data_IF_122692423722
#
_entry.id   IF_122692423722
#
_cell.length_a   1.000
_cell.length_b   1.000
_cell.length_c   1.000
_cell.angle_alpha   90.00
_cell.angle_beta   90.00
_cell.angle_gamma   90.00
#
_symmetry.space_group_name_H-M   'P 1'
#
loop_
_entity.id
_entity.type
_entity.pdbx_description
1 polymer ?
#
# COMPACT_ATOMS: atom_id res chain seq x y z
N UNK A 1 16.19 -3.12 8.96
CA UNK A 1 15.12 -2.67 7.94
C UNK A 1 16.09 -2.44 6.49
N UNK A 2 15.92 -2.97 5.34
CA UNK A 2 16.25 -2.59 4.14
C UNK A 2 16.50 -1.38 3.99
N UNK A 3 17.36 -1.04 3.18
CA UNK A 3 17.47 0.92 3.12
C UNK A 3 16.30 1.60 2.44
N UNK A 4 15.40 0.17 1.40
CA UNK A 4 14.40 0.81 0.72
C UNK A 4 13.00 0.92 1.48
N UNK A 5 13.23 0.41 2.55
CA UNK A 5 11.61 0.67 3.41
C UNK A 5 11.76 1.45 4.09
N UNK A 6 12.92 1.88 4.88
CA UNK A 6 13.48 3.19 5.26
C UNK A 6 13.11 4.30 4.49
N UNK A 7 13.55 4.09 3.01
CA UNK A 7 14.18 5.52 2.26
C UNK A 7 12.11 5.42 1.89
N UNK A 8 11.28 4.48 2.16
CA UNK A 8 9.96 4.65 1.27
C UNK A 8 9.08 5.39 2.29
N UNK A 9 9.41 4.62 3.73
CA UNK A 9 8.60 5.72 4.97
C UNK A 9 8.91 7.06 5.06
N UNK A 10 10.40 7.34 5.01
CA UNK A 10 10.85 8.91 5.39
C UNK A 10 9.93 9.79 4.06
N UNK A 11 10.26 9.06 2.87
CA UNK A 11 9.71 10.01 1.82
C UNK A 11 8.24 10.18 1.95
N UNK A 12 7.71 9.49 2.23
CA UNK A 12 5.63 9.46 2.64
C UNK A 12 5.60 9.91 3.61
N UNK A 13 6.42 10.15 4.60
CA UNK A 13 6.53 11.40 5.75
C UNK A 13 6.31 12.62 4.86
N UNK A 14 7.14 13.08 3.97
CA UNK A 14 7.35 14.65 3.32
C UNK A 14 6.26 14.97 2.08
N UNK A 15 6.09 14.07 1.47
CA UNK A 15 5.37 13.75 0.27
C UNK A 15 4.15 14.66 -0.02
N UNK A 16 3.69 14.97 -0.39
CA UNK A 16 2.49 16.26 -0.64
C UNK A 16 1.62 15.08 -1.70
N UNK A 17 0.77 14.11 -0.88
CA UNK A 17 0.10 12.83 -1.58
C UNK A 17 -1.15 14.00 -2.11
N UNK A 18 -2.01 13.75 -3.11
CA UNK A 18 -3.11 14.06 -3.70
C UNK A 18 -3.90 13.17 -3.40
N UNK A 19 -5.69 13.62 -2.87
CA UNK A 19 -6.55 12.78 -2.05
C UNK A 19 -6.65 11.27 -2.30
N UNK A 20 -6.32 11.11 -3.88
CA UNK A 20 -6.45 10.15 -4.94
C UNK A 20 -5.41 9.01 -4.70
N UNK A 21 -3.99 9.82 -4.40
CA UNK A 21 -3.40 8.42 -4.04
C UNK A 21 -3.03 8.32 -2.66
N UNK A 22 -3.78 8.92 -2.16
CA UNK A 22 -4.32 8.53 -0.47
C UNK A 22 -4.86 7.44 -0.47
N UNK A 23 -6.24 7.13 -1.06
CA UNK A 23 -7.18 6.36 -1.24
C UNK A 23 -6.58 5.31 -2.18
N UNK A 24 -5.79 5.44 -3.36
CA UNK A 24 -5.24 4.20 -3.80
C UNK A 24 -3.84 3.17 -2.95
N UNK A 25 -3.12 4.21 -2.15
CA UNK A 25 -2.15 3.78 -0.90
C UNK A 25 -3.12 2.43 -0.30
N UNK A 26 -4.63 3.66 0.08
CA UNK A 26 -5.47 2.80 1.33
C UNK A 26 -5.78 1.03 0.34
N UNK A 27 -6.25 1.23 -0.31
CA UNK A 27 -6.78 0.32 -1.35
C UNK A 27 -5.59 -0.96 -1.72
N UNK A 28 -4.35 -0.60 -2.14
CA UNK A 28 -3.09 -1.23 -2.37
C UNK A 28 -3.08 -1.88 -1.22
N UNK A 29 -2.86 -1.21 0.32
CA UNK A 29 -2.74 -1.89 1.45
C UNK A 29 -3.71 -3.18 1.91
N UNK A 30 -4.78 -2.65 1.41
CA UNK A 30 -6.03 -3.52 2.23
C UNK A 30 -5.58 -5.27 0.63
N UNK A 31 -5.35 -4.62 -0.40
CA UNK A 31 -5.22 -5.70 -1.35
C UNK A 31 -4.07 -6.72 -0.92
N UNK A 32 -2.99 -6.10 -0.42
CA UNK A 32 -2.15 -7.03 0.33
C UNK A 32 -1.97 -7.68 1.32
N UNK A 33 -3.18 -7.12 2.15
CA UNK A 33 -3.09 -8.12 3.51
C UNK A 33 -4.42 -8.80 3.54
N UNK A 34 -4.92 -8.96 2.30
CA UNK A 34 -6.11 -10.05 1.73
C UNK A 34 -5.77 -10.62 0.42
N UNK A 35 -4.10 -10.93 0.48
CA UNK A 35 -3.34 -11.80 -0.32
C UNK A 35 -3.16 -11.80 -2.07
N UNK A 36 -4.54 -10.55 -2.01
CA UNK A 36 -4.83 -10.80 -3.97
C UNK A 36 -3.91 -9.85 -4.45
N UNK A 37 -2.72 -9.75 -3.91
CA UNK A 37 -1.78 -8.92 -4.72
C UNK A 37 -0.92 -9.57 -5.49
N UNK A 38 -0.06 -9.23 -7.06
CA UNK A 38 0.54 -9.97 -7.53
C UNK A 38 1.89 -9.28 -7.50
N UNK A 39 2.02 -8.13 -6.40
CA UNK A 39 3.54 -8.09 -6.29
C UNK A 39 4.41 -8.87 -4.93
N UNK A 40 5.48 -8.80 -5.52
CA UNK A 40 6.66 -9.93 -4.92
C UNK A 40 6.71 -9.35 -3.62
N UNK A 41 7.40 -9.86 -2.43
CA UNK A 41 7.42 -9.60 -1.11
C UNK A 41 7.69 -8.26 -0.98
N UNK A 42 9.35 -7.93 -1.56
CA UNK A 42 9.93 -6.84 -1.54
C UNK A 42 9.14 -5.47 -2.06
N UNK A 43 8.64 -5.65 -3.01
CA UNK A 43 7.43 -4.61 -3.37
C UNK A 43 6.01 -4.30 -2.58
N UNK A 44 6.03 -5.50 -1.73
CA UNK A 44 4.88 -5.47 -0.92
C UNK A 44 5.08 -4.57 0.87
N UNK A 45 6.69 -4.76 1.12
CA UNK A 45 6.75 -4.39 2.07
C UNK A 45 7.21 -2.78 1.96
N UNK A 46 7.97 -2.62 0.59
CA UNK A 46 7.77 -1.10 0.25
C UNK A 46 6.60 -0.32 0.40
N UNK A 47 5.70 -1.18 -0.11
CA UNK A 47 4.27 -0.01 -0.30
C UNK A 47 3.09 0.09 0.91
N UNK A 48 4.22 -1.09 1.98
CA UNK A 48 3.41 -0.67 3.39
C UNK A 48 4.17 -0.09 4.00
N UNK A 49 5.31 0.27 4.00
CA UNK A 49 5.95 1.33 4.44
C UNK A 49 5.54 2.64 4.22
N UNK A 50 5.37 3.34 2.90
CA UNK A 50 4.27 3.86 2.43
C UNK A 50 3.50 3.82 3.19
N UNK A 51 2.53 2.87 3.12
CA UNK A 51 0.69 3.11 3.99
C UNK A 51 1.24 3.84 5.11
N UNK A 52 1.79 3.00 6.22
CA UNK A 52 2.53 2.95 7.34
C UNK A 52 3.14 4.57 8.19
N UNK A 53 3.95 4.73 6.76
CA UNK A 53 4.01 6.51 7.09
C UNK A 53 2.96 7.47 7.18
N UNK A 54 1.73 7.26 5.89
CA UNK A 54 0.89 8.38 6.03
C UNK A 54 -0.13 8.07 6.80
N UNK A 55 -0.19 6.41 7.57
CA UNK A 55 -0.80 6.64 9.34
C UNK A 55 -0.50 7.21 10.35
N UNK A 56 1.34 7.49 10.58
CA UNK A 56 1.90 8.12 11.45
C UNK A 56 2.03 9.64 11.45
N UNK A 57 1.50 10.40 10.16
CA UNK A 57 1.17 11.78 9.78
C UNK A 57 0.13 12.41 10.44
N UNK A 58 0.75 13.25 10.90
CA UNK A 58 -0.65 14.14 11.70
C UNK A 58 -1.60 14.87 11.11
N UNK A 59 -0.83 14.92 9.68
CA UNK A 59 -1.51 16.32 8.46
C UNK A 59 -2.52 15.79 8.12
N UNK A 60 -2.63 14.25 8.41
CA UNK A 60 -4.10 13.29 7.32
C UNK A 60 -4.46 12.75 8.51
N UNK A 61 -5.88 12.69 8.06
CA UNK A 61 -7.28 11.83 8.93
C UNK A 61 -7.61 10.62 8.01
N UNK A 62 -7.03 9.35 8.61
CA UNK A 62 -7.60 8.21 7.61
C UNK A 62 -8.48 7.79 8.89
N UNK A 63 -9.81 8.36 8.57
CA UNK A 63 -10.63 7.75 9.88
C UNK A 63 -11.60 6.91 9.09
N UNK A 64 -11.84 6.89 7.83
CA UNK A 64 -13.01 6.10 6.98
C UNK A 64 -12.69 4.64 7.59
N UNK A 65 -13.96 3.47 7.21
CA UNK A 65 -14.00 2.30 7.91
C UNK A 65 -13.04 1.63 7.13
N UNK A 66 -12.37 1.56 5.81
CA UNK A 66 -11.36 0.83 5.29
C UNK A 66 -9.91 0.88 6.07
N UNK A 67 -9.68 2.29 6.18
CA UNK A 67 -8.27 2.56 6.92
C UNK A 67 -8.73 2.25 8.76
N UNK A 68 -9.27 2.55 9.01
CA UNK A 68 -9.89 1.84 10.14
C UNK A 68 -9.13 -0.14 10.20
N UNK A 69 -10.00 -0.40 9.77
CA UNK A 69 -9.59 -1.90 9.52
C UNK A 69 -8.79 -2.65 9.26
N UNK A 70 -7.69 -1.67 8.09
CA UNK A 70 -6.41 -1.83 7.68
C UNK A 70 -5.08 -1.88 9.23
N UNK A 71 -5.53 -0.81 9.58
CA UNK A 71 -4.62 -0.22 10.79
C UNK A 71 -4.56 -1.17 11.72
N UNK A 72 -5.95 -1.82 12.23
CA UNK A 72 -6.18 -2.93 13.25
C UNK A 72 -5.58 -4.32 12.64
N UNK A 73 -5.68 -4.69 11.60
CA UNK A 73 -5.13 -5.97 10.37
C UNK A 73 -3.82 -5.81 10.59
N UNK A 74 -3.10 -4.55 10.21
CA UNK A 74 -1.76 -4.33 9.48
C UNK A 74 -0.96 -4.89 11.13
N UNK A 75 -0.12 -6.16 10.70
CA UNK A 75 1.17 -6.25 11.84
C UNK A 75 1.96 -5.97 11.10
N UNK A 76 3.06 -4.43 11.79
CA UNK A 76 3.75 -3.88 10.84
C UNK A 76 5.18 -4.80 10.85
N UNK A 77 5.32 -5.75 11.71
CA UNK A 77 6.45 -6.80 11.52
C UNK A 77 6.31 -8.26 10.43
N UNK A 78 5.22 -8.23 9.31
CA UNK A 78 4.78 -9.17 8.28
C UNK A 78 4.53 -8.53 7.18
N UNK A 79 4.06 -8.92 6.07
CA UNK A 79 3.64 -8.22 4.76
C UNK A 79 2.12 -8.97 5.50
N UNK A 80 1.60 -9.94 6.12
CA UNK A 80 0.64 -10.67 6.49
C UNK A 80 -0.63 -9.80 6.77
N UNK A 81 -1.80 -9.65 7.17
CA UNK A 81 -2.45 -9.77 8.42
C UNK A 81 -2.47 -10.31 9.17
N UNK A 82 -2.53 -9.73 10.77
CA UNK A 82 -3.27 -10.46 11.41
C UNK A 82 -4.15 -11.38 11.48
N UNK A 83 -3.84 -12.80 11.54
CA UNK A 83 -4.95 -13.93 11.17
C UNK A 83 -6.51 -13.67 11.48
N UNK A 84 -7.38 -13.02 12.51
CA UNK A 84 -8.15 -12.72 13.40
C UNK A 84 -8.76 -11.86 12.67
N UNK A 85 -8.43 -10.89 11.66
CA UNK A 85 -9.01 -10.22 10.66
C UNK A 85 -9.06 -10.80 9.32
N UNK A 86 -8.57 -11.66 8.40
CA UNK A 86 -8.30 -12.41 7.87
C UNK A 86 -9.91 -12.01 6.82
N UNK A 87 -10.76 -12.34 7.33
CA UNK A 87 -12.00 -12.63 7.05
C UNK A 87 -12.49 -10.86 6.88
N UNK A 88 -12.46 -10.27 7.67
CA UNK A 88 -13.29 -9.05 7.47
C UNK A 88 -12.26 -8.28 6.64
N UNK A 89 -11.16 -8.47 6.63
CA UNK A 89 -9.97 -7.85 5.08
C UNK A 89 -10.63 -8.47 3.75
N UNK A 90 -11.24 -9.74 3.67
CA UNK A 90 -11.40 -9.90 2.73
C UNK A 90 -13.16 -9.78 1.74
N UNK A 91 -13.64 -9.71 3.00
CA UNK A 91 -15.16 -8.77 2.71
C UNK A 91 -14.87 -7.39 2.24
N UNK A 92 -13.92 -6.75 2.93
CA UNK A 92 -14.13 -5.30 3.12
C UNK A 92 -13.08 -4.98 1.17
N UNK A 93 -12.12 -5.96 1.17
CA UNK A 93 -11.66 -5.65 -0.24
C UNK A 93 -12.76 -6.28 -1.35
N UNK A 94 -13.55 -7.47 -1.09
CA UNK A 94 -14.43 -7.39 -2.03
C UNK A 94 -15.36 -5.85 -2.75
N UNK A 95 -15.72 -5.50 -1.42
CA UNK A 95 -16.67 -4.29 -1.49
C UNK A 95 -15.71 -3.50 -2.08
N UNK A 96 -14.73 -2.56 -1.50
CA UNK A 96 -13.82 -1.70 -1.69
C UNK A 96 -13.70 -1.68 -3.72
N UNK A 97 -12.85 -3.15 -3.96
CA UNK A 97 -12.17 -3.00 -5.36
C UNK A 97 -13.23 -2.79 -6.73
N UNK A 98 -14.09 -3.86 -5.92
CA UNK A 98 -15.14 -3.44 -7.10
C UNK A 98 -15.21 -2.43 -8.36
N UNK A 99 -15.58 -0.88 -7.56
CA UNK A 99 -15.16 0.22 -8.41
C UNK A 99 -14.09 0.91 -8.42
N UNK A 100 -12.87 -0.01 -8.16
CA UNK A 100 -11.52 0.85 -8.49
C UNK A 100 -11.10 0.58 -10.21
N UNK A 101 -10.65 2.04 -10.62
CA UNK A 101 -10.25 2.15 -11.51
C UNK A 101 -8.49 1.84 -11.96
N UNK A 102 -8.04 0.86 -12.69
CA UNK A 102 -6.67 0.32 -12.56
C UNK A 102 -5.79 1.00 -13.20
N UNK A 103 -6.25 2.24 -14.04
CA UNK A 103 -5.38 3.50 -14.23
C UNK A 103 -4.74 3.94 -13.24
N UNK A 104 -5.23 4.83 -12.21
CA UNK A 104 -4.90 5.15 -11.02
C UNK A 104 -3.87 4.13 -10.13
N UNK A 105 -4.22 2.61 -10.24
CA UNK A 105 -3.68 2.09 -9.72
C UNK A 105 -2.51 2.04 -9.93
N UNK A 106 -1.77 2.14 -11.33
CA UNK A 106 -0.97 2.07 -12.20
C UNK A 106 -0.22 3.34 -11.52
N UNK A 107 -0.78 4.54 -11.89
CA UNK A 107 -0.44 5.50 -11.75
C UNK A 107 0.37 5.90 -10.35
N UNK A 108 -0.13 5.57 -9.50
CA UNK A 108 0.18 5.85 -7.75
C UNK A 108 1.31 4.75 -7.64
N UNK A 109 0.88 3.09 -8.41
CA UNK A 109 2.66 2.52 -7.95
C UNK A 109 3.71 3.01 -8.87
N UNK A 110 3.70 3.50 -9.63
CA UNK A 110 4.47 4.04 -10.75
C UNK A 110 5.30 5.23 -10.21
N UNK A 111 4.53 6.05 -9.49
CA UNK A 111 4.85 7.31 -8.45
C UNK A 111 5.90 7.08 -7.30
N UNK A 112 5.24 6.07 -6.36
CA UNK A 112 6.01 5.44 -5.91
C UNK A 112 7.35 4.94 -5.78
N UNK A 113 7.57 4.07 -6.69
CA UNK A 113 8.64 3.61 -7.43
C UNK A 113 9.87 4.54 -8.02
N UNK A 114 9.26 5.97 -8.66
CA UNK A 114 10.28 6.09 -9.13
C UNK A 114 11.02 7.32 -7.89
N UNK A 115 10.03 7.83 -7.10
CA UNK A 115 10.66 8.31 -6.00
C UNK A 115 11.36 7.84 -5.25
N UNK A 116 11.27 6.25 -4.77
CA UNK A 116 12.35 6.14 -4.13
C UNK A 116 12.90 5.03 -4.90
N UNK A 117 13.49 5.48 -5.80
CA UNK A 117 14.64 4.77 -7.04
C UNK A 117 14.43 3.15 -7.58
N UNK A 118 13.35 2.63 -7.08
CA UNK A 118 12.65 1.58 -7.64
C UNK A 118 12.44 1.79 -9.34
N UNK A 119 14.02 1.92 -10.00
CA UNK A 119 13.32 2.12 -11.13
C UNK A 119 13.10 0.16 -12.02
N UNK A 120 12.23 0.32 -12.97
CA UNK A 120 11.61 -0.92 -13.54
C UNK A 120 13.20 -1.61 -14.22
N UNK A 121 13.84 -2.09 -13.32
CA UNK A 121 14.99 -2.77 -13.94
C UNK A 121 14.27 -4.30 -13.96
N UNK A 122 14.60 -4.96 -14.87
CA UNK A 122 13.43 -6.02 -15.26
C UNK A 122 11.65 -5.90 -15.65
N UNK A 123 11.33 -5.28 -16.86
CA UNK A 123 10.58 -6.18 -17.24
C UNK A 123 11.16 -6.69 -18.71
N UNK A 124 11.95 -7.73 -18.99
CA UNK A 124 12.26 -8.66 -20.04
C UNK A 124 10.71 -8.44 -20.61
N UNK A 125 10.23 -7.99 -21.34
CA UNK A 125 9.26 -8.84 -22.31
C UNK A 125 10.20 -9.59 -23.18
N UNK A 126 10.12 -10.62 -22.42
CA UNK A 126 9.86 -11.95 -23.42
C UNK A 126 8.72 -12.43 -23.68
N UNK A 127 8.74 -12.50 -25.41
CA UNK A 127 7.86 -12.50 -26.04
C UNK A 127 6.42 -12.50 -25.85
#
# INVERSE_FOLDING_TARGET
MSDFFKKAYDWALTHEFEPIEIEYASKLALKMLDDSCRMNEHDREVFFNVYDALCDRSDLVLDDDVNQLIQKARDRNTIFSKPEFAQEIHHCRIRVIEKMLKVHMKAYKKMVRKNIGLTLQNISSTL
#
